data_IF_800895144171
#
_entry.id   IF_800895144171
#
_cell.length_a   1.000
_cell.length_b   1.000
_cell.length_c   1.000
_cell.angle_alpha   90.00
_cell.angle_beta   90.00
_cell.angle_gamma   90.00
#
_symmetry.space_group_name_H-M   'P 1'
#
loop_
_entity.id
_entity.type
_entity.pdbx_description
1 polymer ?
#
# COMPACT_ATOMS: atom_id res chain seq x y z
N UNK A 1 -2.51 16.83 8.83
CA UNK A 1 -1.60 17.85 8.61
C UNK A 1 -1.07 17.59 7.23
N UNK A 2 -1.66 18.66 6.36
CA UNK A 2 -0.85 18.71 5.17
C UNK A 2 -0.05 19.05 5.11
N UNK A 3 0.73 18.01 4.79
CA UNK A 3 2.38 18.13 5.11
C UNK A 3 2.74 18.27 3.48
N UNK A 4 3.62 20.18 3.64
CA UNK A 4 4.12 20.99 2.46
C UNK A 4 5.11 19.93 1.74
N UNK A 5 5.29 19.89 1.07
CA UNK A 5 6.41 19.31 -0.22
C UNK A 5 7.15 20.26 -0.81
N UNK A 6 8.46 20.57 -1.09
CA UNK A 6 9.37 21.30 -1.64
C UNK A 6 10.04 21.00 -2.84
N UNK A 7 10.79 21.00 -3.82
CA UNK A 7 11.43 20.50 -4.45
C UNK A 7 12.91 20.49 -4.45
N UNK A 8 13.99 19.52 -4.80
CA UNK A 8 15.07 19.51 -4.16
C UNK A 8 15.56 20.54 -4.49
N UNK A 9 16.54 21.08 -3.95
CA UNK A 9 17.52 21.74 -3.79
C UNK A 9 18.99 21.39 -5.07
N UNK A 10 19.38 22.29 -5.35
CA UNK A 10 20.76 21.88 -6.55
C UNK A 10 21.73 20.78 -5.79
N UNK A 11 21.66 21.11 -4.62
CA UNK A 11 23.03 20.86 -3.25
C UNK A 11 22.67 19.20 -2.79
N UNK A 12 21.45 19.02 -2.52
CA UNK A 12 20.18 17.84 -2.30
C UNK A 12 20.31 16.80 -3.85
N UNK A 13 20.31 17.34 -4.70
CA UNK A 13 20.59 16.52 -6.07
C UNK A 13 22.02 15.41 -6.18
N UNK A 14 22.82 16.72 -5.90
CA UNK A 14 24.19 16.30 -5.91
C UNK A 14 24.84 15.27 -5.13
N UNK A 15 24.00 15.43 -3.36
CA UNK A 15 24.32 14.51 -2.54
C UNK A 15 23.57 13.63 -2.72
N UNK A 16 22.32 13.17 -3.64
CA UNK A 16 21.76 11.85 -4.03
C UNK A 16 22.11 11.12 -4.67
N UNK A 17 22.86 11.73 -6.04
CA UNK A 17 23.78 11.09 -7.07
C UNK A 17 24.97 10.33 -6.46
N UNK A 18 25.42 11.49 -5.77
CA UNK A 18 26.67 10.75 -4.83
C UNK A 18 26.78 9.68 -3.90
N UNK A 19 25.07 9.41 -3.50
CA UNK A 19 24.66 8.47 -2.76
C UNK A 19 24.01 7.32 -3.47
N UNK A 20 24.47 7.33 -5.15
CA UNK A 20 23.81 6.26 -6.27
C UNK A 20 22.54 6.26 -6.59
N UNK A 21 21.84 7.66 -6.32
CA UNK A 21 20.58 7.68 -6.31
C UNK A 21 20.59 7.97 -7.95
N UNK A 22 19.21 7.49 -8.56
CA UNK A 22 18.89 8.48 -10.00
C UNK A 22 17.52 8.87 -10.10
N UNK A 23 17.36 9.63 -10.74
CA UNK A 23 15.68 9.85 -10.98
C UNK A 23 15.72 10.24 -12.63
N UNK A 24 14.51 9.83 -13.40
CA UNK A 24 14.07 9.92 -14.50
C UNK A 24 14.34 11.58 -14.59
N UNK A 25 13.62 12.13 -13.80
CA UNK A 25 13.96 14.10 -14.06
C UNK A 25 13.39 14.10 -12.26
N UNK A 26 14.47 15.16 -11.84
CA UNK A 26 14.57 15.23 -10.27
C UNK A 26 13.49 16.43 -9.98
N UNK A 27 12.70 17.30 -11.29
CA UNK A 27 11.63 17.85 -11.50
C UNK A 27 10.62 17.05 -10.92
N UNK A 28 10.39 15.61 -10.84
CA UNK A 28 9.61 14.90 -10.41
C UNK A 28 9.31 14.45 -8.88
N UNK A 29 10.11 14.84 -8.12
CA UNK A 29 10.78 14.78 -6.97
C UNK A 29 10.51 15.68 -5.76
N UNK A 30 9.50 15.40 -5.09
CA UNK A 30 9.49 16.44 -3.77
C UNK A 30 9.68 15.87 -2.25
N UNK A 31 10.53 16.75 -1.82
CA UNK A 31 10.64 16.33 -0.16
C UNK A 31 10.07 16.97 0.78
N UNK A 32 9.55 16.69 2.17
CA UNK A 32 9.58 17.75 3.21
C UNK A 32 9.61 18.70 3.62
N UNK A 33 9.67 19.59 4.26
CA UNK A 33 10.74 20.92 4.29
C UNK A 33 11.94 20.39 5.14
N UNK A 34 12.23 19.07 6.14
CA UNK A 34 12.81 19.20 7.17
C UNK A 34 13.54 18.27 6.52
N UNK A 35 13.38 17.99 5.11
CA UNK A 35 14.41 16.40 4.46
C UNK A 35 15.51 16.19 4.52
N UNK A 36 16.29 15.58 5.35
CA UNK A 36 17.95 15.54 5.13
C UNK A 36 18.24 13.93 3.96
N UNK A 37 19.05 14.41 3.44
CA UNK A 37 19.60 12.89 2.25
C UNK A 37 19.84 12.19 2.77
N UNK A 38 20.78 12.13 3.85
CA UNK A 38 21.86 10.96 4.53
C UNK A 38 21.78 9.48 5.06
N UNK A 39 19.95 9.07 4.69
CA UNK A 39 19.24 8.03 4.59
C UNK A 39 18.87 7.73 3.08
N UNK A 40 19.44 7.80 2.14
CA UNK A 40 18.77 7.51 0.70
C UNK A 40 20.17 7.57 0.58
N UNK A 41 20.12 5.93 -0.40
CA UNK A 41 21.20 5.29 -1.25
C UNK A 41 20.75 4.58 -2.20
N UNK A 42 21.48 4.39 -3.04
CA UNK A 42 20.99 3.23 -4.02
C UNK A 42 19.89 3.47 -4.71
N UNK A 43 19.00 4.52 -4.49
CA UNK A 43 17.83 4.25 -5.12
C UNK A 43 17.06 4.98 -6.33
N UNK A 44 16.40 4.35 -6.79
CA UNK A 44 16.70 5.13 -8.50
C UNK A 44 14.58 5.42 -8.10
N UNK A 45 14.17 7.16 -8.45
CA UNK A 45 13.32 7.71 -8.66
C UNK A 45 12.65 7.19 -9.88
N UNK A 46 11.63 7.66 -10.40
CA UNK A 46 10.72 8.08 -11.47
C UNK A 46 9.41 8.30 -11.61
N UNK A 47 8.78 9.45 -12.07
CA UNK A 47 7.40 9.48 -12.20
C UNK A 47 7.68 11.12 -11.30
N UNK A 48 6.32 10.69 -10.17
CA UNK A 48 6.27 11.69 -9.30
C UNK A 48 6.39 11.23 -8.04
N UNK A 49 7.24 11.63 -7.55
CA UNK A 49 7.95 11.02 -6.03
C UNK A 49 8.02 11.86 -4.61
N UNK A 50 7.52 11.78 -3.82
CA UNK A 50 7.09 12.29 -2.78
C UNK A 50 8.09 11.70 -1.73
N UNK A 51 8.63 12.16 -0.56
CA UNK A 51 9.19 11.72 0.54
C UNK A 51 9.10 12.37 1.82
N UNK A 52 9.09 11.75 2.73
CA UNK A 52 9.01 12.39 3.89
C UNK A 52 10.37 12.42 4.64
N UNK A 53 10.24 12.61 5.87
CA UNK A 53 11.35 13.26 6.64
C UNK A 53 11.61 11.42 7.38
N UNK A 54 13.24 11.33 7.74
CA UNK A 54 14.00 10.34 8.26
C UNK A 54 14.65 10.49 9.11
N UNK A 55 14.27 10.54 10.42
CA UNK A 55 14.40 11.00 11.55
C UNK A 55 14.60 9.66 12.74
N UNK A 56 14.18 8.77 12.22
CA UNK A 56 13.68 7.54 13.22
C UNK A 56 14.36 6.12 13.16
N UNK A 57 14.77 5.58 13.93
CA UNK A 57 15.39 3.91 14.02
C UNK A 57 14.50 3.30 14.40
N UNK A 58 14.02 2.02 14.12
CA UNK A 58 13.67 0.63 13.88
C UNK A 58 14.68 -0.30 14.59
N UNK A 59 13.81 -0.71 15.76
CA UNK A 59 14.92 -1.52 16.48
C UNK A 59 14.48 -2.92 16.44
N UNK A 60 14.58 -4.19 15.02
CA UNK A 60 14.54 -5.29 15.10
C UNK A 60 14.92 -6.31 16.08
N UNK A 61 13.78 -7.68 16.35
CA UNK A 61 14.43 -8.51 17.01
C UNK A 61 15.80 -8.96 17.20
N UNK A 62 16.75 -9.28 17.79
CA UNK A 62 18.01 -9.36 17.93
C UNK A 62 18.61 -8.10 18.55
N UNK A 63 18.02 -7.11 18.74
CA UNK A 63 18.08 -6.17 18.80
C UNK A 63 19.42 -5.04 17.44
N UNK A 64 18.79 -5.51 16.50
CA UNK A 64 19.67 -4.58 15.21
C UNK A 64 18.78 -3.17 15.12
N UNK A 65 19.43 -2.12 15.27
CA UNK A 65 18.69 -1.04 14.93
C UNK A 65 18.75 -0.70 13.36
N UNK A 66 18.01 -0.57 12.61
CA UNK A 66 18.10 0.45 11.71
C UNK A 66 17.51 1.81 11.38
N UNK A 67 18.24 2.77 10.98
CA UNK A 67 17.58 3.75 10.65
C UNK A 67 17.08 4.16 9.16
N UNK A 68 15.57 4.21 9.64
CA UNK A 68 14.27 4.85 8.52
C UNK A 68 15.38 5.57 7.64
N UNK A 69 15.01 5.55 5.83
CA UNK A 69 15.13 5.60 5.11
C UNK A 69 14.94 4.79 3.92
N UNK A 70 15.56 5.45 2.39
CA UNK A 70 15.19 4.09 1.41
C UNK A 70 16.54 3.63 0.58
N UNK A 71 16.89 2.29 1.05
CA UNK A 71 17.80 1.98 0.56
C UNK A 71 17.77 0.67 -0.79
N UNK A 72 18.30 1.22 -1.92
CA UNK A 72 18.17 0.09 -2.90
C UNK A 72 16.80 -0.02 -3.25
N UNK A 73 16.30 0.59 -3.46
CA UNK A 73 14.64 0.43 -4.17
C UNK A 73 14.66 1.42 -5.59
N UNK A 74 13.63 0.45 -6.11
CA UNK A 74 13.26 1.39 -7.12
C UNK A 74 11.89 1.83 -6.91
N UNK A 75 11.55 3.75 -6.85
CA UNK A 75 10.22 4.05 -6.94
C UNK A 75 9.86 4.41 -8.21
N UNK A 76 8.49 4.84 -8.35
CA UNK A 76 7.76 4.91 -9.51
C UNK A 76 6.62 5.44 -8.90
N UNK A 77 5.58 6.84 -8.85
CA UNK A 77 4.62 7.34 -8.42
C UNK A 77 4.26 7.28 -7.16
N UNK A 78 5.59 7.41 -6.11
CA UNK A 78 5.32 6.78 -4.64
C UNK A 78 5.38 8.06 -4.45
N UNK A 79 4.66 8.18 -3.43
CA UNK A 79 4.57 9.05 -1.82
C UNK A 79 4.93 8.21 -0.93
N UNK A 80 5.77 8.66 0.49
CA UNK A 80 6.53 8.00 0.99
C UNK A 80 6.13 8.77 2.24
N UNK A 81 5.71 8.24 3.40
CA UNK A 81 5.60 9.43 4.76
C UNK A 81 6.53 9.19 5.47
N UNK A 82 6.35 10.13 6.41
CA UNK A 82 7.69 10.26 7.55
C UNK A 82 8.07 9.04 7.91
N UNK A 83 9.79 8.91 8.30
CA UNK A 83 9.84 7.46 9.41
C UNK A 83 9.89 6.37 8.80
N UNK A 84 9.29 6.09 7.37
CA UNK A 84 9.35 5.06 6.69
C UNK A 84 10.92 4.27 6.76
N UNK A 85 11.09 3.17 6.67
CA UNK A 85 12.50 2.28 6.28
C UNK A 85 11.86 1.51 5.19
N UNK A 86 12.55 1.49 3.66
CA UNK A 86 12.55 0.90 2.63
C UNK A 86 14.11 0.33 1.97
N UNK A 87 13.84 -0.69 2.16
CA UNK A 87 15.46 -1.39 1.69
C UNK A 87 15.00 -2.81 0.90
N UNK A 88 16.12 -2.72 0.03
CA UNK A 88 16.58 -4.12 -0.77
C UNK A 88 14.74 -4.25 -1.38
N UNK A 89 14.35 -3.47 -2.21
CA UNK A 89 13.33 -3.79 -3.71
C UNK A 89 13.92 -4.16 -4.69
N UNK A 90 14.24 -5.26 -4.95
CA UNK A 90 14.85 -5.92 -6.43
C UNK A 90 14.01 -5.40 -7.62
N UNK A 91 12.75 -5.00 -7.42
CA UNK A 91 12.19 -4.73 -8.43
C UNK A 91 11.74 -3.35 -8.65
N UNK A 92 10.48 -3.20 -8.33
CA UNK A 92 10.13 -1.62 -7.86
C UNK A 92 8.91 -1.84 -6.96
N UNK A 93 8.59 -0.52 -6.76
CA UNK A 93 7.07 -0.17 -5.78
C UNK A 93 6.30 1.17 -6.71
N UNK A 94 5.16 0.77 -6.92
CA UNK A 94 4.76 1.70 -8.54
C UNK A 94 3.38 2.45 -8.08
N UNK A 95 3.07 3.64 -7.68
CA UNK A 95 1.25 3.99 -7.77
C UNK A 95 0.96 3.66 -6.47
N UNK A 96 1.53 3.99 -5.36
CA UNK A 96 1.09 4.20 -4.25
C UNK A 96 1.51 5.19 -2.84
N UNK A 97 0.75 5.57 -2.14
CA UNK A 97 1.18 6.06 -1.13
C UNK A 97 1.15 5.32 -0.11
N UNK A 98 2.23 5.57 0.45
CA UNK A 98 2.53 4.90 1.77
C UNK A 98 2.85 5.47 3.25
N UNK A 99 2.16 5.42 4.45
CA UNK A 99 2.02 6.17 5.22
C UNK A 99 3.04 5.96 6.69
N UNK A 100 3.32 6.63 7.26
CA UNK A 100 4.83 7.03 8.45
C UNK A 100 4.55 6.08 8.89
N UNK A 101 6.24 5.83 9.45
CA UNK A 101 6.49 5.02 10.13
C UNK A 101 6.78 3.43 10.06
N UNK A 102 6.42 3.09 8.26
CA UNK A 102 6.03 2.20 7.51
C UNK A 102 7.30 1.65 7.25
N UNK A 103 7.69 0.13 7.90
CA UNK A 103 8.58 -1.18 7.43
C UNK A 103 8.36 -2.00 5.89
N UNK A 104 9.29 -1.47 5.28
CA UNK A 104 9.03 -2.07 3.86
C UNK A 104 10.40 -2.93 3.71
N UNK A 105 11.11 -4.49 3.94
CA UNK A 105 11.91 -4.77 3.86
C UNK A 105 11.93 -6.32 2.58
N UNK A 106 12.83 -5.97 1.37
CA UNK A 106 12.39 -7.50 0.89
C UNK A 106 11.67 -7.71 -0.45
N UNK A 107 11.27 -6.88 -0.62
CA UNK A 107 9.98 -6.34 -1.60
C UNK A 107 10.18 -6.65 -3.19
N UNK A 108 9.18 -7.55 -3.97
CA UNK A 108 10.24 -8.20 -5.39
C UNK A 108 8.52 -7.31 -6.18
N UNK A 109 7.18 -7.21 -5.58
CA UNK A 109 7.07 -6.31 -6.41
C UNK A 109 5.29 -5.41 -5.39
N UNK A 110 5.48 -4.31 -5.41
CA UNK A 110 4.19 -3.55 -5.09
C UNK A 110 3.83 -3.00 -5.91
N UNK A 111 2.48 -3.29 -6.79
CA UNK A 111 1.95 -1.96 -8.04
C UNK A 111 0.42 -2.13 -7.96
N UNK A 112 0.11 -0.72 -8.43
CA UNK A 112 -1.30 -0.86 -8.57
C UNK A 112 -1.20 -0.28 -10.23
N UNK A 113 -1.20 -1.57 -11.19
CA UNK A 113 -1.35 -1.14 -12.91
C UNK A 113 -2.62 -0.62 -13.81
N UNK A 114 -3.94 -0.30 -13.18
CA UNK A 114 -5.34 0.12 -13.44
C UNK A 114 -5.86 0.49 -12.27
N UNK A 115 -6.84 1.27 -12.93
CA UNK A 115 -7.79 1.76 -12.19
C UNK A 115 -8.34 0.69 -11.32
N UNK A 116 -8.74 0.71 -9.96
CA UNK A 116 -8.80 -0.43 -9.17
C UNK A 116 -9.74 -0.15 -8.23
N UNK A 117 -10.82 -1.30 -7.92
CA UNK A 117 -11.70 -1.15 -6.62
C UNK A 117 -10.96 -2.06 -5.57
N UNK A 118 -9.72 -2.54 -5.68
CA UNK A 118 -9.27 -3.36 -4.83
C UNK A 118 -10.16 -4.30 -3.78
N UNK A 119 -10.44 -4.82 -5.02
CA UNK A 119 -11.13 -6.09 -4.48
C UNK A 119 -12.81 -6.19 -3.87
N UNK A 120 -13.28 -4.62 -3.66
CA UNK A 120 -14.49 -4.16 -3.59
C UNK A 120 -15.36 -4.24 -4.80
N UNK A 121 -16.59 -4.77 -4.45
CA UNK A 121 -17.48 -5.37 -5.15
C UNK A 121 -16.89 -6.80 -6.43
N UNK A 122 -16.18 -7.26 -5.79
CA UNK A 122 -15.89 -8.70 -6.22
C UNK A 122 -17.53 -9.62 -5.71
N UNK A 123 -17.57 -10.19 -6.41
CA UNK A 123 -18.39 -11.74 -6.24
C UNK A 123 -17.65 -13.01 -5.86
N UNK A 124 -18.24 -13.46 -4.90
CA UNK A 124 -17.52 -14.26 -4.27
C UNK A 124 -18.33 -15.54 -3.90
N UNK A 125 -17.48 -17.12 -4.33
CA UNK A 125 -18.78 -18.03 -4.32
C UNK A 125 -18.50 -18.52 -2.52
N UNK A 126 -19.30 -18.58 -1.56
CA UNK A 126 -19.47 -18.75 -0.26
C UNK A 126 -20.09 -20.09 -0.19
N UNK A 127 -20.48 -20.73 -0.86
CA UNK A 127 -21.65 -21.87 -0.70
C UNK A 127 -21.39 -22.99 -1.89
N UNK A 128 -20.33 -23.15 -2.18
CA UNK A 128 -19.75 -23.76 -3.41
C UNK A 128 -21.12 -25.44 -4.00
N UNK A 129 -21.66 -25.74 -3.21
CA UNK A 129 -22.26 -26.89 -3.47
C UNK A 129 -23.69 -26.70 -4.16
N UNK A 130 -23.79 -25.31 -3.85
CA UNK A 130 -25.61 -24.95 -4.03
C UNK A 130 -25.56 -23.91 -5.47
N UNK A 131 -24.45 -23.21 -6.31
CA UNK A 131 -24.42 -22.40 -6.89
C UNK A 131 -25.28 -21.28 -6.83
N UNK A 132 -25.08 -20.17 -7.55
CA UNK A 132 -25.80 -18.83 -7.38
C UNK A 132 -26.08 -18.14 -6.22
N UNK A 133 -25.52 -18.69 -4.63
CA UNK A 133 -25.19 -17.66 -3.57
C UNK A 133 -23.99 -17.00 -3.66
N UNK A 134 -23.66 -15.97 -4.73
CA UNK A 134 -22.31 -15.05 -4.85
C UNK A 134 -23.02 -14.12 -3.45
N UNK A 135 -22.07 -13.81 -2.65
CA UNK A 135 -21.44 -12.55 -1.84
C UNK A 135 -20.49 -11.73 -2.62
N UNK A 136 -21.23 -10.07 -3.01
CA UNK A 136 -20.55 -9.11 -3.15
C UNK A 136 -19.42 -8.67 -2.14
N UNK A 137 -18.18 -9.20 -1.92
CA UNK A 137 -17.42 -8.60 -0.71
C UNK A 137 -17.03 -7.12 -1.29
N UNK A 138 -16.80 -6.42 -0.33
CA UNK A 138 -16.42 -4.97 0.35
C UNK A 138 -16.27 -4.67 1.62
N UNK A 139 -15.65 -3.29 1.67
CA UNK A 139 -14.69 -3.07 3.11
C UNK A 139 -15.69 -3.45 4.22
N UNK A 140 -16.83 -2.89 3.76
CA UNK A 140 -17.86 -2.50 5.27
C UNK A 140 -18.76 -3.78 5.24
N UNK A 141 -18.74 -5.05 4.66
CA UNK A 141 -19.04 -6.89 4.58
C UNK A 141 -19.67 -6.69 6.16
N UNK A 142 -21.46 -6.89 6.43
CA UNK A 142 -21.65 -7.52 7.70
C UNK A 142 -21.71 -8.81 7.56
N UNK A 143 -21.52 -9.71 8.10
CA UNK A 143 -22.21 -11.21 8.50
C UNK A 143 -23.61 -11.03 7.99
N UNK A 144 -24.48 -10.25 8.37
CA UNK A 144 -25.56 -10.13 8.56
C UNK A 144 -26.36 -9.65 7.04
N UNK A 145 -25.43 -8.70 6.30
CA UNK A 145 -25.37 -8.36 4.47
C UNK A 145 -25.10 -9.44 3.93
N UNK A 146 -23.83 -10.28 4.18
CA UNK A 146 -23.70 -11.36 3.56
C UNK A 146 -24.70 -12.55 3.61
N UNK A 147 -25.31 -12.97 4.81
CA UNK A 147 -26.42 -14.26 5.05
C UNK A 147 -27.47 -13.45 3.79
N UNK A 148 -28.23 -12.20 4.07
CA UNK A 148 -29.33 -11.67 3.59
C UNK A 148 -28.92 -11.71 2.09
N UNK A 149 -27.65 -11.08 1.26
CA UNK A 149 -27.23 -11.81 0.07
C UNK A 149 -27.22 -13.05 -0.90
N UNK A 150 -26.72 -13.60 0.44
CA UNK A 150 -26.57 -15.48 -0.11
C UNK A 150 -28.33 -15.99 0.02
N UNK A 151 -28.34 -16.12 0.96
CA UNK A 151 -30.12 -16.16 1.01
C UNK A 151 -31.01 -16.28 0.35
N UNK A 152 -31.62 -14.58 0.70
CA UNK A 152 -32.46 -14.20 0.04
C UNK A 152 -32.80 -13.72 -1.39
N UNK A 153 -31.96 -14.83 -1.87
CA UNK A 153 -31.67 -14.63 -3.77
C UNK A 153 -33.45 -14.37 -4.30
N UNK A 154 -34.22 -15.07 -4.00
CA UNK A 154 -35.42 -15.00 -4.49
C UNK A 154 -35.98 -13.22 -4.13
N UNK A 155 -36.24 -12.50 -3.69
CA UNK A 155 -35.84 -10.97 -3.91
C UNK A 155 -35.12 -10.35 -5.18
N UNK A 156 -35.27 -10.24 -6.09
CA UNK A 156 -34.52 -9.95 -7.26
C UNK A 156 -34.06 -8.03 -6.57
N UNK A 157 -35.54 -7.38 -6.43
CA UNK A 157 -35.24 -6.03 -6.30
C UNK A 157 -34.43 -5.91 -4.91
N UNK A 158 -34.35 -6.46 -3.60
CA UNK A 158 -33.40 -6.27 -2.64
C UNK A 158 -31.92 -6.34 -3.07
N UNK A 159 -31.96 -7.58 -4.12
CA UNK A 159 -30.56 -8.20 -4.08
C UNK A 159 -30.20 -6.74 -5.13
N UNK A 160 -30.83 -5.98 -6.30
CA UNK A 160 -30.43 -5.34 -7.22
C UNK A 160 -30.23 -3.96 -6.39
N UNK A 161 -30.95 -3.90 -5.29
CA UNK A 161 -30.59 -2.50 -4.45
C UNK A 161 -29.29 -2.73 -3.70
N UNK A 162 -29.52 -3.51 -3.15
CA UNK A 162 -28.01 -4.11 -2.42
C UNK A 162 -26.92 -3.81 -3.54
N UNK A 163 -26.51 -4.02 -4.57
CA UNK A 163 -25.62 -4.54 -5.59
C UNK A 163 -25.47 -2.96 -5.58
N UNK A 164 -26.37 -2.48 -6.17
CA UNK A 164 -26.04 -0.70 -6.40
C UNK A 164 -25.62 0.21 -5.74
N UNK A 165 -25.73 0.26 -4.19
CA UNK A 165 -24.70 0.62 -3.03
C UNK A 165 -23.56 -0.04 -3.00
N UNK A 166 -23.41 -1.17 -3.37
CA UNK A 166 -22.04 -1.32 -3.15
C UNK A 166 -21.30 -1.32 -4.14
N UNK A 167 -21.84 -1.12 -5.37
CA UNK A 167 -20.92 -0.99 -6.67
C UNK A 167 -20.62 0.55 -6.56
N UNK A 168 -22.03 1.70 -6.44
CA UNK A 168 -21.48 2.97 -5.90
C UNK A 168 -20.35 3.28 -4.52
N UNK A 169 -20.13 2.82 -3.61
CA UNK A 169 -19.43 2.55 -2.53
C UNK A 169 -17.90 1.78 -3.36
N UNK A 170 -17.63 0.73 -4.19
CA UNK A 170 -16.81 0.28 -4.79
C UNK A 170 -16.32 1.57 -5.81
N UNK A 171 -17.10 2.03 -6.50
CA UNK A 171 -16.83 3.41 -7.46
C UNK A 171 -15.93 4.65 -6.92
N UNK A 172 -16.78 5.17 -5.65
CA UNK A 172 -16.06 6.06 -5.02
C UNK A 172 -15.04 5.94 -4.26
N UNK A 173 -14.80 4.48 -4.08
CA UNK A 173 -13.19 3.96 -3.75
C UNK A 173 -12.08 3.42 -5.02
N UNK A 174 -12.44 3.62 -5.95
CA UNK A 174 -11.83 2.99 -7.31
C UNK A 174 -10.62 4.37 -7.16
N UNK A 175 -9.62 3.75 -7.70
CA UNK A 175 -8.22 4.73 -7.79
C UNK A 175 -7.26 3.99 -8.53
N UNK A 176 -6.32 4.99 -9.17
CA UNK A 176 -4.69 4.22 -9.88
C UNK A 176 -3.82 4.50 -9.02
N UNK A 177 -4.02 4.81 -7.71
CA UNK A 177 -2.87 4.59 -6.55
C UNK A 177 -3.72 4.08 -5.57
N UNK A 178 -2.75 3.06 -5.01
CA UNK A 178 -3.03 2.05 -4.14
C UNK A 178 -2.64 2.97 -2.66
N UNK A 179 -3.01 2.28 -1.35
CA UNK A 179 -2.68 2.90 0.01
C UNK A 179 -1.95 2.08 1.00
N UNK A 180 -0.91 1.96 1.35
CA UNK A 180 -0.53 1.39 2.43
C UNK A 180 -0.14 2.27 3.50
N UNK A 181 -1.37 1.82 4.66
CA UNK A 181 -1.28 2.65 6.18
C UNK A 181 0.08 2.82 7.22
N UNK A 182 -0.05 3.29 8.08
CA UNK A 182 1.08 3.75 8.56
C UNK A 182 1.17 2.69 9.96
N UNK A 183 2.50 2.77 10.44
CA UNK A 183 2.72 1.61 10.73
C UNK A 183 2.72 0.35 10.34
N UNK A 184 3.06 0.09 8.96
CA UNK A 184 2.65 -1.45 8.14
C UNK A 184 3.85 -1.91 8.49
N UNK A 185 4.03 -2.94 8.45
CA UNK A 185 4.83 -4.06 8.27
C UNK A 185 5.19 -4.83 6.96
N UNK A 186 6.10 -5.21 6.23
CA UNK A 186 6.02 -5.51 5.16
C UNK A 186 7.36 -6.17 4.81
N UNK A 187 7.79 -7.50 5.34
CA UNK A 187 8.45 -8.41 5.28
C UNK A 187 8.63 -9.49 4.04
N UNK A 188 9.54 -9.58 3.21
CA UNK A 188 9.82 -10.47 2.44
C UNK A 188 8.75 -10.79 1.55
N UNK A 189 7.80 -9.91 0.57
CA UNK A 189 6.76 -9.96 0.00
C UNK A 189 6.85 -10.12 -1.55
N UNK A 190 6.38 -10.45 -2.03
CA UNK A 190 6.75 -11.03 -3.38
C UNK A 190 5.62 -10.59 -5.08
N UNK A 191 4.44 -10.61 -4.61
CA UNK A 191 3.60 -9.75 -5.39
C UNK A 191 2.22 -9.03 -4.44
N UNK A 192 2.50 -8.22 -4.29
CA UNK A 192 1.00 -6.93 -3.93
C UNK A 192 0.34 -6.65 -5.05
N UNK A 193 -0.77 -6.65 -5.80
CA UNK A 193 -1.22 -6.30 -7.10
C UNK A 193 -2.53 -5.45 -6.74
N UNK A 194 -2.45 -4.20 -6.78
CA UNK A 194 -4.05 -3.83 -6.53
C UNK A 194 -4.65 -4.01 -5.29
N UNK A 195 -3.83 -3.92 -4.49
CA UNK A 195 -4.63 -3.86 -2.86
C UNK A 195 -4.23 -2.80 -1.77
N UNK A 196 -5.18 -2.53 -1.10
CA UNK A 196 -5.22 -1.53 -0.14
C UNK A 196 -4.84 -2.00 1.20
N UNK A 197 -3.76 -1.41 2.02
CA UNK A 197 -3.49 -2.08 2.92
C UNK A 197 -3.29 -1.05 4.09
N UNK A 198 -4.75 -1.34 5.33
CA UNK A 198 -4.66 -0.32 6.85
C UNK A 198 -3.48 -0.41 7.63
N UNK A 199 -3.70 0.62 8.70
CA UNK A 199 -2.80 0.84 9.10
C UNK A 199 -2.64 -0.22 10.01
N UNK A 200 -1.14 -0.35 10.42
CA UNK A 200 -0.92 -1.47 11.75
C UNK A 200 -0.52 -2.60 11.49
N UNK A 201 -1.16 -2.97 9.91
CA UNK A 201 -0.91 -4.26 8.90
C UNK A 201 0.67 -5.14 9.46
N UNK A 202 0.87 -6.54 9.64
CA UNK A 202 1.47 -7.20 9.79
C UNK A 202 1.79 -8.44 8.22
N UNK A 203 2.32 -7.88 7.20
CA UNK A 203 2.62 -8.78 6.14
C UNK A 203 3.97 -9.49 6.19
N UNK A 204 4.22 -10.68 6.53
CA UNK A 204 5.57 -11.29 6.29
C UNK A 204 5.57 -12.61 5.56
N UNK A 205 6.00 -12.89 4.51
CA UNK A 205 6.47 -13.82 3.34
C UNK A 205 4.81 -13.81 2.10
N UNK A 206 4.66 -12.67 2.04
CA UNK A 206 3.28 -12.58 0.98
C UNK A 206 3.86 -13.06 -0.36
N UNK A 207 3.61 -14.21 -0.93
CA UNK A 207 3.78 -14.63 -2.53
C UNK A 207 2.89 -14.27 -3.72
N UNK A 208 1.81 -13.91 -3.03
CA UNK A 208 0.46 -13.26 -3.98
C UNK A 208 -0.62 -12.54 -3.00
N UNK A 209 -0.82 -11.49 -3.41
CA UNK A 209 -1.79 -10.67 -2.80
C UNK A 209 -2.49 -10.04 -4.36
N UNK A 210 -3.93 -10.12 -4.58
CA UNK A 210 -4.33 -9.37 -5.86
C UNK A 210 -5.54 -8.80 -5.90
N UNK A 211 -5.82 -7.31 -6.12
CA UNK A 211 -7.17 -7.14 -6.04
C UNK A 211 -8.14 -7.20 -4.66
N UNK A 212 -7.03 -6.73 -3.58
CA UNK A 212 -8.14 -6.82 -2.16
C UNK A 212 -8.05 -5.63 -1.60
N UNK A 213 -8.65 -5.60 -0.63
CA UNK A 213 -8.71 -4.78 0.90
C UNK A 213 -8.43 -5.08 1.89
N UNK A 214 -6.83 -5.35 2.84
CA UNK A 214 -6.63 -5.83 4.52
C UNK A 214 -7.44 -4.60 5.04
N UNK A 215 -8.28 -4.55 5.77
CA UNK A 215 -8.56 -3.64 6.52
C UNK A 215 -8.10 -3.88 8.20
N UNK A 216 -7.03 -3.16 8.20
CA UNK A 216 -6.36 -2.83 9.42
C UNK A 216 -6.05 -1.63 10.65
N UNK A 217 -5.79 -2.12 11.39
CA UNK A 217 -5.97 -0.61 12.68
C UNK A 217 -5.37 -0.98 13.72
N UNK A 218 -4.98 -0.02 14.29
CA UNK A 218 -4.03 0.05 15.84
C UNK A 218 -5.39 -0.93 16.87
N UNK A 219 -6.43 -1.07 16.98
CA UNK A 219 -7.36 -1.98 17.69
C UNK A 219 -7.40 -3.08 17.00
N UNK A 220 -7.42 -3.09 16.11
CA UNK A 220 -7.80 -4.87 15.27
C UNK A 220 -6.52 -4.77 14.13
N UNK A 221 -5.45 -4.66 14.32
CA UNK A 221 -4.03 -5.28 13.16
C UNK A 221 -4.30 -6.67 12.66
N UNK A 222 -4.19 -6.63 11.61
CA UNK A 222 -4.20 -7.48 10.53
C UNK A 222 -2.73 -8.02 10.32
N UNK A 223 -2.48 -9.47 10.59
CA UNK A 223 -1.63 -10.49 10.31
C UNK A 223 -1.93 -11.17 9.30
N UNK A 224 -0.82 -11.32 8.67
CA UNK A 224 -0.80 -12.03 7.28
C UNK A 224 0.81 -12.42 7.17
N UNK A 225 0.78 -14.26 7.67
CA UNK A 225 2.10 -14.64 8.06
C UNK A 225 2.06 -15.56 6.52
N UNK A 226 3.51 -16.04 6.79
CA UNK A 226 4.08 -17.56 5.75
C UNK A 226 2.94 -18.02 5.28
N UNK A 227 2.50 -18.29 3.90
CA UNK A 227 1.91 -19.40 3.63
C UNK A 227 2.36 -20.43 2.69
#
# INVERSE_FOLDING_TARGET
MTQHYRLLTKEEIARLEAQHCIASDWSGVEVADDFHTDYIHHTRFSGKVRLGVFEKEFTLAGGMAKHSGVYYATLHNVTVGDNCYIENVKNYIANYEIGHDTFIENVDIILVDCHSRFGNGVEVSVLNETGGREVIIHDRLSAHQAYIMALYRHRPVLIEKMRKIIESYAESHASDTGTIGSHVMIVNAGYIKNVRIGDYCQIEGAGRLKNGSINSNEHAPVHIGYG
#
